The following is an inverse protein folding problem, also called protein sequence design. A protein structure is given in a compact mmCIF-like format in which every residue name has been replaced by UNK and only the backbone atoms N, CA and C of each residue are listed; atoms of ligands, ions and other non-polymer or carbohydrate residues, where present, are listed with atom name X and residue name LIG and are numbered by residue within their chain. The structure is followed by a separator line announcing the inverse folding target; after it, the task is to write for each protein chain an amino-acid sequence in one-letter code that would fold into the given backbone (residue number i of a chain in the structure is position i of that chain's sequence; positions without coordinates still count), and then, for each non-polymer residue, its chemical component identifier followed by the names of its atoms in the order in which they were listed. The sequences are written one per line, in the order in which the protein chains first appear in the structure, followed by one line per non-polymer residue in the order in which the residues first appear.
data_IF_490721415046
#
_entry.id   IF_490721415046
#
_cell.length_a   1.000
_cell.length_b   1.000
_cell.length_c   1.000
_cell.angle_alpha   90.00
_cell.angle_beta   90.00
_cell.angle_gamma   90.00
#
_symmetry.space_group_name_H-M   'P 1'
#
loop_
_entity.id
_entity.type
_entity.pdbx_description
1 polymer ?
#
# COMPACT_ATOMS: atom_id res chain seq x y z
N UNK A 1 -75.99 8.72 -21.83
CA UNK A 1 -75.33 9.02 -20.70
C UNK A 1 -74.35 8.71 -20.01
N UNK A 2 -73.05 9.15 -19.71
CA UNK A 2 -71.59 8.45 -19.15
C UNK A 2 -72.16 8.44 -17.41
N UNK A 3 -71.70 7.44 -17.06
CA UNK A 3 -71.13 7.03 -15.50
C UNK A 3 -69.75 6.02 -16.14
N UNK A 4 -68.63 6.86 -15.70
CA UNK A 4 -67.07 6.58 -15.78
C UNK A 4 -67.21 6.42 -14.09
N UNK A 5 -65.86 5.09 -14.27
CA UNK A 5 -64.49 5.30 -12.73
C UNK A 5 -64.65 4.01 -11.93
N UNK A 6 -63.79 3.24 -12.20
CA UNK A 6 -62.54 3.09 -11.64
C UNK A 6 -62.51 1.74 -10.66
N UNK A 7 -62.48 0.69 -11.00
CA UNK A 7 -61.88 0.20 -9.55
C UNK A 7 -60.41 -0.75 -10.57
N UNK A 8 -59.14 -0.06 -10.35
CA UNK A 8 -58.38 -0.17 -10.65
C UNK A 8 -57.03 -0.57 -9.39
N UNK A 9 -57.17 -1.52 -8.38
CA UNK A 9 -55.82 -1.01 -7.65
C UNK A 9 -55.89 -1.80 -6.89
N UNK A 10 -54.75 -2.57 -6.80
CA UNK A 10 -54.01 -3.95 -6.22
C UNK A 10 -53.49 -4.22 -7.07
N UNK A 11 -52.35 -4.15 -7.26
CA UNK A 11 -51.65 -5.32 -7.72
C UNK A 11 -49.63 -4.39 -8.22
N UNK A 12 -49.79 -3.56 -6.77
CA UNK A 12 -48.26 -3.16 -6.79
C UNK A 12 -47.90 -3.34 -5.06
N UNK A 13 -47.20 -4.11 -4.65
CA UNK A 13 -46.55 -4.94 -3.36
C UNK A 13 -45.76 -6.14 -3.38
N UNK A 14 -45.02 -6.22 -4.34
CA UNK A 14 -44.02 -7.66 -4.50
C UNK A 14 -42.73 -7.01 -5.51
N UNK A 15 -42.06 -5.73 -4.73
CA UNK A 15 -40.90 -5.49 -5.09
C UNK A 15 -40.06 -5.50 -4.12
N UNK A 16 -39.59 -6.84 -3.18
CA UNK A 16 -38.98 -7.07 -2.39
C UNK A 16 -37.58 -6.37 -2.46
N UNK A 17 -36.70 -6.18 -1.33
CA UNK A 17 -35.35 -5.69 -1.64
C UNK A 17 -34.82 -6.97 -1.75
N UNK A 18 -34.47 -7.56 -2.88
CA UNK A 18 -33.23 -8.31 -3.47
C UNK A 18 -31.91 -7.69 -3.10
N UNK A 19 -31.88 -6.34 -3.58
CA UNK A 19 -30.70 -5.48 -3.35
C UNK A 19 -29.39 -6.03 -2.21
N UNK A 20 -29.96 -6.41 -0.70
CA UNK A 20 -28.93 -6.42 0.35
C UNK A 20 -28.82 -7.97 0.06
N UNK A 21 -29.45 -9.07 -0.27
CA UNK A 21 -28.36 -10.50 -0.43
C UNK A 21 -27.04 -10.41 -1.32
N UNK A 22 -27.51 -9.78 -2.34
CA UNK A 22 -26.30 -9.63 -3.72
C UNK A 22 -25.16 -9.15 -3.34
N UNK A 23 -25.47 -7.81 -2.85
CA UNK A 23 -24.05 -7.21 -1.96
C UNK A 23 -23.15 -7.79 -0.54
N UNK A 24 -23.92 -8.71 -0.05
CA UNK A 24 -23.26 -9.77 0.85
C UNK A 24 -22.92 -10.12 -0.04
N UNK A 25 -22.76 -11.38 -1.08
CA UNK A 25 -22.85 -12.39 -1.73
C UNK A 25 -21.46 -11.95 -2.45
N UNK A 26 -21.25 -10.64 -3.16
CA UNK A 26 -20.75 -10.17 -4.08
C UNK A 26 -19.26 -9.79 -3.49
N UNK A 27 -19.68 -9.29 -1.61
CA UNK A 27 -18.20 -9.12 -1.03
C UNK A 27 -17.47 -10.39 -0.79
N UNK A 28 -18.06 -11.63 -0.44
CA UNK A 28 -17.98 -12.60 0.19
C UNK A 28 -16.81 -13.06 -1.34
N UNK A 29 -17.66 -13.41 -2.41
CA UNK A 29 -16.64 -13.40 -3.69
C UNK A 29 -15.42 -12.49 -3.64
N UNK A 30 -15.52 -11.47 -3.43
CA UNK A 30 -14.01 -10.83 -3.26
C UNK A 30 -13.18 -10.87 -2.59
N UNK A 31 -13.67 -11.25 -1.26
CA UNK A 31 -12.63 -11.25 -0.30
C UNK A 31 -11.71 -12.96 -0.79
N UNK A 32 -12.97 -13.76 -0.95
CA UNK A 32 -12.11 -15.00 -1.90
C UNK A 32 -11.19 -14.51 -2.70
N UNK A 33 -11.27 -13.96 -3.43
CA UNK A 33 -10.68 -13.46 -4.54
C UNK A 33 -8.98 -13.02 -4.13
N UNK A 34 -9.49 -11.82 -3.31
CA UNK A 34 -8.12 -10.99 -3.18
C UNK A 34 -7.29 -11.95 -1.86
N UNK A 35 -8.04 -13.12 -1.25
CA UNK A 35 -6.67 -14.53 -0.66
C UNK A 35 -5.94 -15.19 -1.83
N UNK A 36 -6.60 -15.52 -3.26
CA UNK A 36 -6.30 -16.27 -3.79
C UNK A 36 -5.37 -15.67 -4.84
N UNK A 37 -4.80 -13.95 -4.75
CA UNK A 37 -4.47 -13.19 -5.15
C UNK A 37 -3.32 -13.03 -4.75
N UNK A 38 -2.77 -13.60 -3.08
CA UNK A 38 -1.76 -13.50 -2.57
C UNK A 38 -2.03 -12.25 -1.55
N UNK A 39 -3.02 -10.87 -1.34
CA UNK A 39 -2.84 -10.20 -1.27
C UNK A 39 -2.68 -10.29 0.59
N UNK A 40 -2.56 -11.02 1.54
CA UNK A 40 -1.86 -11.26 2.64
C UNK A 40 -0.52 -10.91 2.66
N UNK A 41 0.23 -12.02 1.62
CA UNK A 41 1.57 -11.98 2.31
C UNK A 41 2.24 -10.62 1.64
N UNK A 42 1.86 -10.00 0.34
CA UNK A 42 2.00 -8.37 0.21
C UNK A 42 2.00 -7.61 1.25
N UNK A 43 1.21 -7.84 2.11
CA UNK A 43 1.01 -7.00 3.31
C UNK A 43 2.12 -7.04 4.30
N UNK A 44 2.12 -8.40 4.82
CA UNK A 44 3.23 -8.98 5.21
C UNK A 44 4.68 -8.38 5.15
N UNK A 45 4.89 -8.94 3.89
CA UNK A 45 6.10 -8.16 3.26
C UNK A 45 6.27 -6.23 3.39
N UNK A 46 5.30 -5.99 2.96
CA UNK A 46 4.80 -4.30 3.08
C UNK A 46 5.32 -4.03 4.74
N UNK A 47 4.65 -4.30 5.51
CA UNK A 47 4.54 -3.93 6.98
C UNK A 47 6.03 -4.41 7.66
N UNK A 48 6.59 -5.54 7.14
CA UNK A 48 8.22 -5.47 7.23
C UNK A 48 9.50 -4.38 6.84
N UNK A 49 8.51 -4.40 6.08
CA UNK A 49 9.82 -3.22 4.87
C UNK A 49 9.57 -1.80 5.67
N UNK A 50 8.65 -1.42 6.17
CA UNK A 50 7.61 -0.48 6.78
C UNK A 50 8.49 -0.22 8.19
N UNK A 51 8.46 -1.45 8.93
CA UNK A 51 9.10 -1.29 10.39
C UNK A 51 10.35 -1.05 9.98
N UNK A 52 11.24 -1.68 9.05
CA UNK A 52 12.45 -1.85 8.83
C UNK A 52 13.08 -0.30 8.64
N UNK A 53 12.63 0.38 7.74
CA UNK A 53 12.50 1.84 7.21
C UNK A 53 12.46 2.85 8.34
N UNK A 54 11.89 2.66 9.17
CA UNK A 54 11.25 3.46 10.05
C UNK A 54 12.59 2.74 11.29
N UNK A 55 13.01 1.73 11.69
CA UNK A 55 14.44 1.79 12.24
C UNK A 55 14.97 2.28 11.98
N UNK A 56 15.46 2.39 10.63
CA UNK A 56 16.96 2.78 10.06
C UNK A 56 16.35 4.78 10.49
N UNK A 57 15.17 4.87 10.28
CA UNK A 57 15.12 6.65 9.97
C UNK A 57 15.33 6.62 11.68
N UNK A 58 15.10 6.08 13.03
CA UNK A 58 14.85 6.40 14.18
C UNK A 58 16.47 6.08 14.72
N UNK A 59 17.17 5.18 14.24
CA UNK A 59 18.38 5.13 14.38
C UNK A 59 19.42 6.31 14.04
N UNK A 60 18.78 7.16 12.45
CA UNK A 60 19.55 7.59 12.42
C UNK A 60 19.32 9.15 13.09
N UNK A 61 18.26 9.49 13.10
CA UNK A 61 17.44 10.73 14.01
C UNK A 61 18.18 10.63 15.28
N UNK A 62 18.27 9.35 15.95
CA UNK A 62 19.22 9.29 17.38
C UNK A 62 20.65 9.37 17.03
N UNK A 63 21.03 8.91 16.14
CA UNK A 63 22.53 9.79 15.73
C UNK A 63 22.85 10.98 15.78
N UNK A 64 22.04 11.47 15.21
CA UNK A 64 21.43 13.29 15.12
C UNK A 64 21.46 13.60 15.90
N UNK A 65 20.81 13.48 16.84
CA UNK A 65 21.14 13.80 18.43
C UNK A 65 22.33 13.85 19.22
N UNK A 66 22.68 12.62 19.08
CA UNK A 66 23.71 12.18 20.05
C UNK A 66 24.67 13.24 19.58
N UNK A 67 25.09 13.64 17.80
CA UNK A 67 26.51 14.62 17.31
C UNK A 67 25.94 15.90 18.13
N UNK A 68 24.57 16.08 17.88
CA UNK A 68 23.92 17.83 17.97
C UNK A 68 24.45 17.61 19.63
N UNK A 69 24.33 17.07 20.06
CA UNK A 69 24.61 17.00 22.38
C UNK A 69 26.36 16.73 21.93
N UNK A 70 27.56 17.19 21.22
CA UNK A 70 28.40 16.86 21.16
C UNK A 70 29.14 15.30 20.95
N UNK A 71 28.16 14.29 20.73
CA UNK A 71 28.78 12.72 20.65
C UNK A 71 28.71 12.27 22.34
N UNK A 72 27.87 12.93 23.12
CA UNK A 72 27.24 12.48 24.62
C UNK A 72 26.14 11.47 24.49
N UNK A 73 26.27 10.07 24.61
CA UNK A 73 25.37 9.99 24.67
C UNK A 73 24.03 10.40 26.40
N UNK A 74 23.28 10.17 26.46
CA UNK A 74 22.26 10.86 27.59
C UNK A 74 21.83 9.47 28.05
N UNK A 75 21.76 9.29 29.50
CA UNK A 75 21.10 8.37 30.22
C UNK A 75 19.70 7.94 29.35
N UNK A 76 19.01 6.86 29.18
CA UNK A 76 17.82 6.55 28.57
C UNK A 76 17.47 7.64 27.36
N UNK A 77 18.49 7.81 26.85
CA UNK A 77 17.93 8.62 25.45
C UNK A 77 17.66 6.76 24.11
N UNK A 78 18.41 5.87 24.82
CA UNK A 78 18.22 4.35 24.16
C UNK A 78 16.84 4.24 24.04
N UNK A 79 16.14 4.37 25.60
CA UNK A 79 14.87 3.36 26.04
C UNK A 79 13.72 5.02 25.28
N UNK A 80 14.44 6.23 25.01
CA UNK A 80 13.26 6.83 24.54
C UNK A 80 12.98 6.73 23.31
N UNK A 81 14.07 6.19 22.50
CA UNK A 81 14.37 5.71 20.67
C UNK A 81 13.45 5.02 20.72
N UNK A 82 13.65 3.75 21.76
CA UNK A 82 13.00 3.15 20.96
C UNK A 82 11.36 2.62 21.30
N UNK A 83 11.04 3.70 22.50
CA UNK A 83 9.45 3.70 22.60
C UNK A 83 9.42 4.75 21.64
N UNK A 84 10.00 5.79 20.68
CA UNK A 84 9.46 6.36 19.36
C UNK A 84 9.99 5.58 18.58
N UNK A 85 9.78 4.33 18.28
CA UNK A 85 10.27 3.46 17.34
C UNK A 85 8.79 2.85 17.36
N UNK A 86 8.71 1.87 18.34
CA UNK A 86 7.32 1.50 19.20
C UNK A 86 5.89 2.10 18.69
N UNK A 87 6.12 3.78 19.05
CA UNK A 87 4.90 4.22 18.65
C UNK A 87 4.55 4.53 16.80
N UNK A 88 5.85 4.60 16.72
CA UNK A 88 5.85 5.17 15.07
C UNK A 88 5.43 3.82 14.18
N UNK A 89 5.66 2.36 14.73
CA UNK A 89 5.44 1.26 14.02
C UNK A 89 4.25 0.98 13.43
N UNK A 90 3.56 0.77 12.22
CA UNK A 90 2.62 1.26 11.76
C UNK A 90 2.02 -0.27 11.21
N UNK A 91 1.17 -0.91 11.86
CA UNK A 91 0.60 -2.08 11.56
C UNK A 91 -0.06 -2.40 11.46
N UNK A 92 -1.09 -2.35 9.65
CA UNK A 92 -1.88 -2.75 9.65
C UNK A 92 -2.32 -4.19 9.59
N UNK A 93 -3.49 -4.31 10.49
CA UNK A 93 -4.22 -6.21 10.51
C UNK A 93 -4.85 -6.47 9.24
N UNK A 94 -3.85 -7.40 8.89
CA UNK A 94 -4.18 -8.37 7.83
C UNK A 94 -5.55 -8.51 7.18
N UNK A 95 -6.50 -8.88 7.99
CA UNK A 95 -7.98 -9.15 8.01
C UNK A 95 -8.88 -7.44 7.57
N UNK A 96 -7.94 -6.63 7.93
CA UNK A 96 -8.76 -5.35 8.29
C UNK A 96 -8.47 -4.97 6.58
N UNK A 97 -7.20 -5.26 5.74
CA UNK A 97 -6.36 -4.53 4.77
C UNK A 97 -7.43 -5.60 3.63
N UNK A 98 -7.22 -6.61 4.01
CA UNK A 98 -8.01 -7.58 3.14
C UNK A 98 -9.61 -7.51 2.92
N UNK A 99 -10.07 -6.86 4.02
CA UNK A 99 -11.68 -6.13 4.08
C UNK A 99 -11.55 -5.39 3.23
N UNK A 100 -10.74 -4.18 3.05
CA UNK A 100 -10.81 -3.33 2.70
C UNK A 100 -10.42 -3.53 1.40
N UNK A 101 -9.50 -3.95 0.83
CA UNK A 101 -9.44 -3.97 -0.26
C UNK A 101 -10.81 -5.07 -0.91
N UNK A 102 -11.24 -5.91 -0.54
CA UNK A 102 -12.34 -6.87 -0.98
C UNK A 102 -13.84 -5.62 -1.28
N UNK A 103 -13.96 -5.12 -0.32
CA UNK A 103 -14.77 -3.65 -0.19
C UNK A 103 -14.75 -2.61 -1.51
N UNK A 104 -13.42 -2.43 -1.31
CA UNK A 104 -12.69 -1.44 -2.74
C UNK A 104 -13.19 -2.66 -4.34
N UNK A 105 -12.73 -3.73 -3.72
CA UNK A 105 -12.63 -4.58 -5.62
C UNK A 105 -14.17 -4.56 -5.82
N UNK A 106 -15.01 -5.41 -4.94
CA UNK A 106 -16.23 -5.35 -5.36
C UNK A 106 -17.48 -4.41 -5.70
N UNK A 107 -16.88 -2.86 -5.15
CA UNK A 107 -17.56 -1.64 -5.81
C UNK A 107 -17.31 -1.48 -7.03
N UNK A 108 -16.29 -1.90 -8.02
CA UNK A 108 -16.11 -1.88 -9.43
C UNK A 108 -16.17 -2.66 -10.00
N UNK A 109 -16.97 -4.23 -9.64
CA UNK A 109 -17.07 -5.05 -10.73
C UNK A 109 -18.65 -5.66 -10.43
N UNK A 110 -19.00 -6.42 -11.39
CA UNK A 110 -20.14 -6.80 -11.53
C UNK A 110 -20.51 -8.32 -11.03
N UNK A 111 -21.03 -9.13 -10.48
CA UNK A 111 -21.02 -10.18 -10.04
C UNK A 111 -20.72 -11.45 -10.75
N UNK A 112 -20.83 -11.21 -11.75
CA UNK A 112 -20.29 -11.77 -12.84
C UNK A 112 -19.05 -12.27 -13.51
N UNK A 113 -18.41 -10.57 -13.16
CA UNK A 113 -17.26 -10.20 -13.47
C UNK A 113 -16.19 -11.24 -12.10
N UNK A 114 -16.67 -10.87 -11.17
CA UNK A 114 -16.29 -11.56 -10.16
C UNK A 114 -16.42 -13.04 -9.67
N UNK A 115 -17.37 -13.65 -10.20
CA UNK A 115 -17.27 -14.78 -10.51
C UNK A 115 -16.40 -15.70 -11.26
N UNK A 116 -16.40 -14.78 -12.59
CA UNK A 116 -14.76 -15.28 -13.50
C UNK A 116 -13.64 -14.88 -12.85
N UNK A 117 -13.85 -14.06 -12.40
CA UNK A 117 -12.21 -13.88 -11.79
C UNK A 117 -11.97 -14.96 -10.59
N UNK A 118 -13.11 -15.11 -9.32
CA UNK A 118 -12.61 -16.25 -8.41
C UNK A 118 -12.53 -17.62 -9.48
N UNK A 119 -12.97 -17.81 -10.59
CA UNK A 119 -12.90 -19.33 -11.30
C UNK A 119 -11.23 -19.41 -11.47
N UNK A 120 -10.86 -17.95 -12.23
CA UNK A 120 -9.68 -18.04 -12.85
C UNK A 120 -8.98 -18.09 -11.46
N UNK A 121 -8.83 -17.25 -10.86
CA UNK A 121 -7.75 -17.37 -9.61
C UNK A 121 -8.02 -18.86 -9.29
N UNK A 122 -8.94 -19.43 -9.05
CA UNK A 122 -9.17 -20.91 -8.57
C UNK A 122 -8.77 -21.40 -9.29
N UNK A 123 -7.98 -21.37 -10.35
CA UNK A 123 -7.25 -22.64 -11.37
C UNK A 123 -5.59 -22.59 -11.38
N UNK A 124 -5.58 -23.81 -11.85
CA UNK A 124 -4.13 -23.95 -11.73
C UNK A 124 -3.22 -22.68 -13.04
N UNK A 125 -3.46 -22.43 -13.32
CA UNK A 125 -3.64 -21.39 -14.42
C UNK A 125 -3.52 -19.56 -13.81
N UNK A 126 -4.49 -19.70 -13.51
CA UNK A 126 -4.19 -18.56 -12.32
C UNK A 126 -3.53 -18.65 -10.93
N UNK A 127 -3.41 -19.88 -10.47
CA UNK A 127 -2.43 -19.86 -8.72
C UNK A 127 -1.10 -19.32 -9.78
N UNK A 128 -1.12 -20.29 -10.73
CA UNK A 128 0.26 -20.01 -11.84
C UNK A 128 1.20 -18.58 -12.09
N UNK A 129 0.20 -18.08 -12.43
CA UNK A 129 0.16 -16.36 -12.46
C UNK A 129 0.72 -15.68 -11.32
N UNK A 130 -0.14 -15.77 -10.18
CA UNK A 130 -0.30 -15.22 -9.27
C UNK A 130 1.58 -15.42 -8.38
N UNK A 131 1.81 -16.81 -8.45
CA UNK A 131 3.27 -17.11 -8.29
C UNK A 131 4.27 -16.44 -9.08
N UNK A 132 4.22 -16.62 -10.58
CA UNK A 132 4.78 -15.92 -11.05
C UNK A 132 5.20 -14.14 -10.84
N UNK A 133 3.87 -13.62 -10.85
CA UNK A 133 4.31 -11.84 -10.78
C UNK A 133 4.43 -11.99 -9.12
N UNK A 134 4.35 -12.99 -7.80
CA UNK A 134 4.91 -12.46 -7.04
C UNK A 134 6.88 -12.46 -7.40
N UNK A 135 7.06 -13.70 -7.88
CA UNK A 135 8.66 -13.61 -8.32
C UNK A 135 9.53 -12.19 -9.30
N UNK A 136 8.54 -12.12 -9.93
CA UNK A 136 8.56 -11.25 -11.33
C UNK A 136 8.53 -9.84 -10.47
N UNK A 137 8.03 -9.51 -9.59
CA UNK A 137 7.57 -8.42 -9.01
C UNK A 137 8.91 -8.18 -7.85
N UNK A 138 9.45 -9.09 -7.55
CA UNK A 138 10.76 -8.57 -6.49
C UNK A 138 11.53 -8.63 -7.26
N UNK A 139 11.92 -9.29 -8.93
CA UNK A 139 13.52 -9.30 -9.34
C UNK A 139 13.16 -7.40 -10.19
N UNK A 140 11.85 -7.10 -10.21
CA UNK A 140 11.82 -6.04 -10.93
C UNK A 140 11.98 -4.81 -10.17
N UNK A 141 11.33 -5.18 -8.93
CA UNK A 141 11.86 -4.38 -7.48
C UNK A 141 13.63 -4.03 -7.71
N UNK A 142 14.11 -4.95 -7.78
CA UNK A 142 16.06 -5.31 -7.49
C UNK A 142 16.45 -4.52 -8.42
N UNK A 143 15.60 -4.71 -9.60
CA UNK A 143 16.58 -3.86 -10.70
C UNK A 143 16.46 -2.55 -10.96
N UNK A 144 14.77 -2.00 -10.50
CA UNK A 144 15.19 -0.80 -10.23
C UNK A 144 15.65 -0.19 -9.09
N UNK A 145 15.33 -0.40 -8.15
CA UNK A 145 16.76 -0.45 -6.86
C UNK A 145 18.07 0.18 -7.37
N UNK A 146 18.63 -0.91 -8.72
CA UNK A 146 19.56 -0.83 -8.91
C UNK A 146 20.14 0.24 -9.62
N UNK A 147 19.01 0.31 -10.31
CA UNK A 147 19.10 1.36 -11.39
C UNK A 147 18.87 2.89 -11.02
N UNK A 148 18.29 3.35 -9.93
CA UNK A 148 18.13 4.19 -8.99
C UNK A 148 19.06 4.72 -8.62
N UNK A 149 19.80 3.69 -7.90
CA UNK A 149 21.23 3.92 -7.34
C UNK A 149 22.21 4.60 -7.51
N UNK A 150 22.41 3.69 -9.18
CA UNK A 150 23.31 4.39 -9.94
C UNK A 150 23.38 5.54 -11.02
N UNK A 151 21.86 6.09 -10.82
CA UNK A 151 21.44 7.19 -11.13
C UNK A 151 22.08 8.40 -10.43
N UNK A 152 21.39 8.05 -8.87
CA UNK A 152 21.43 8.86 -7.78
C UNK A 152 23.11 9.45 -7.34
N UNK A 153 23.69 7.96 -7.52
CA UNK A 153 25.31 8.04 -7.37
C UNK A 153 25.76 9.09 -8.00
N UNK A 154 25.73 9.01 -9.77
CA UNK A 154 26.14 10.20 -11.33
C UNK A 154 25.72 11.36 -10.54
N UNK A 155 24.29 11.50 -10.01
CA UNK A 155 24.09 13.06 -9.64
C UNK A 155 24.05 13.79 -8.55
N UNK A 156 24.96 12.86 -7.40
CA UNK A 156 25.67 13.52 -6.33
C UNK A 156 26.83 13.81 -6.55
N UNK A 157 27.58 12.93 -7.46
CA UNK A 157 28.91 13.74 -8.24
C UNK A 157 28.59 14.86 -8.92
N UNK A 158 28.09 14.75 -9.80
CA UNK A 158 27.49 15.61 -10.19
C UNK A 158 27.34 17.39 -9.43
N UNK A 159 26.87 17.37 -8.58
CA UNK A 159 26.25 17.65 -7.74
C UNK A 159 27.18 18.31 -6.76
N UNK A 160 28.34 17.62 -6.40
CA UNK A 160 29.47 18.16 -5.29
C UNK A 160 30.68 18.82 -6.68
N UNK A 161 30.71 18.56 -7.74
CA UNK A 161 31.13 19.18 -8.85
C UNK A 161 31.12 20.75 -9.09
N UNK A 162 29.50 20.93 -8.98
CA UNK A 162 29.01 21.81 -9.56
C UNK A 162 29.06 23.15 -8.15
N UNK A 163 28.83 22.52 -6.99
CA UNK A 163 28.80 23.14 -5.97
C UNK A 163 30.50 23.76 -5.51
N UNK A 164 31.27 23.20 -5.64
CA UNK A 164 32.97 23.31 -5.55
C UNK A 164 33.09 24.22 -6.62
N UNK A 165 32.46 24.41 -7.99
CA UNK A 165 32.69 25.06 -8.32
C UNK A 165 32.49 26.57 -8.47
N UNK A 166 31.26 26.69 -7.78
CA UNK A 166 30.11 27.93 -7.26
C UNK A 166 31.04 28.34 -6.41
N UNK A 167 31.50 27.81 -5.09
CA UNK A 167 32.75 28.31 -4.16
C UNK A 167 33.40 28.99 -4.54
N UNK A 168 34.20 27.97 -5.25
CA UNK A 168 35.67 28.75 -6.36
C UNK A 168 35.46 29.74 -6.81
N UNK A 169 34.53 30.31 -7.03
CA UNK A 169 33.90 31.42 -7.96
C UNK A 169 33.41 32.73 -6.91
N UNK A 170 32.84 32.24 -6.24
CA UNK A 170 32.11 33.00 -5.19
C UNK A 170 33.52 33.61 -3.98
N UNK A 171 34.87 32.79 -4.26
CA UNK A 171 36.41 33.06 -2.78
C UNK A 171 36.97 34.50 -3.85
N UNK A 172 35.83 35.16 -5.35
CA UNK A 172 36.47 36.30 -4.76
C UNK A 172 36.74 37.43 -3.84
N UNK A 173 37.84 38.18 -3.47
CA UNK A 173 37.46 38.64 -2.23
C UNK A 173 36.40 39.92 -3.02
N UNK A 174 35.57 39.95 -1.36
CA UNK A 174 34.67 41.67 -1.54
C UNK A 174 35.79 42.60 -1.54
N UNK A 175 36.05 43.48 -2.94
CA UNK A 175 36.91 44.63 -2.96
C UNK A 175 35.93 45.84 -2.35
#
# INVERSE_FOLDING_TARGET
MNKTICLAFALIFLCSPSFAVEKSGTLEIARKIVELQGVREVLTQTNRQVDESIKVQAEQLYQQVVAANGGVEVAGAREVNDAFFASAAWHIPEDDFVARWAEAYSRRMTAQDLKAALAYYGSPAGQREVAATKLVSSDLTGWVLKETQTRMDKAVETYFKDMQALLAKSAKPLQ
#
